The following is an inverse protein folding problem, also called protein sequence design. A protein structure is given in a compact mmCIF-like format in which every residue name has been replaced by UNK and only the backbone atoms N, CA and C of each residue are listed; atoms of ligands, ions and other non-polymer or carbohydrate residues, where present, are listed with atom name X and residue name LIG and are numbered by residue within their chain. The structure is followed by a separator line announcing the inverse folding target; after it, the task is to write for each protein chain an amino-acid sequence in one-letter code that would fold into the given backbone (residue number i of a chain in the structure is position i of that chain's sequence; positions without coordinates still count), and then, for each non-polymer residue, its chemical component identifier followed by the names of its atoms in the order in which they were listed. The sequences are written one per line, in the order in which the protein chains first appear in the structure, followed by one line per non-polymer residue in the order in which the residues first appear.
data_IF_790229160878
#
_entry.id   IF_790229160878
#
_cell.length_a   1.000
_cell.length_b   1.000
_cell.length_c   1.000
_cell.angle_alpha   90.00
_cell.angle_beta   90.00
_cell.angle_gamma   90.00
#
_symmetry.space_group_name_H-M   'P 1'
#
loop_
_entity.id
_entity.type
_entity.pdbx_description
1 polymer ?
#
# COMPACT_ATOMS: atom_id res chain seq x y z
N UNK A 1 -19.17 -9.15 23.71
CA UNK A 1 -17.64 -8.69 23.59
C UNK A 1 -17.00 -10.02 22.56
N UNK A 2 -16.35 -9.51 21.80
CA UNK A 2 -15.31 -10.56 20.79
C UNK A 2 -14.41 -11.08 21.61
N UNK A 3 -14.22 -12.27 21.52
CA UNK A 3 -13.19 -13.05 22.33
C UNK A 3 -11.67 -12.18 22.34
N UNK A 4 -11.01 -12.12 23.12
CA UNK A 4 -9.85 -11.29 23.38
C UNK A 4 -8.77 -11.75 22.53
N UNK A 5 -8.96 -13.29 22.73
CA UNK A 5 -7.39 -13.72 22.01
C UNK A 5 -7.90 -13.84 20.77
N UNK A 6 -8.83 -13.62 19.95
CA UNK A 6 -9.35 -13.80 18.31
C UNK A 6 -9.04 -12.40 17.82
N UNK A 7 -9.49 -11.56 19.03
CA UNK A 7 -9.09 -9.97 18.49
C UNK A 7 -7.58 -9.55 18.37
N UNK A 8 -6.90 -9.79 19.65
CA UNK A 8 -5.80 -9.62 19.32
C UNK A 8 -4.90 -10.21 18.34
N UNK A 9 -5.02 -11.42 17.88
CA UNK A 9 -4.30 -12.07 16.85
C UNK A 9 -4.82 -11.47 15.44
N UNK A 10 -6.06 -11.13 15.34
CA UNK A 10 -5.90 -10.43 14.28
C UNK A 10 -5.24 -8.82 14.02
N UNK A 11 -5.10 -8.25 14.99
CA UNK A 11 -4.47 -7.18 15.76
C UNK A 11 -2.88 -7.12 14.71
N UNK A 12 -2.48 -7.89 16.01
CA UNK A 12 -1.27 -8.68 15.28
C UNK A 12 -1.18 -8.47 14.06
N UNK A 13 -1.78 -9.72 13.23
CA UNK A 13 -1.91 -9.98 11.91
C UNK A 13 -1.61 -8.81 10.88
N UNK A 14 -2.40 -7.74 11.18
CA UNK A 14 -2.69 -6.77 10.55
C UNK A 14 -1.55 -6.18 10.71
N UNK A 15 -1.05 -5.56 12.23
CA UNK A 15 0.35 -4.86 12.51
C UNK A 15 1.47 -5.47 11.30
N UNK A 16 1.75 -6.92 11.19
CA UNK A 16 2.85 -7.51 10.53
C UNK A 16 2.59 -6.93 9.53
N UNK A 17 1.52 -7.50 8.67
CA UNK A 17 1.25 -7.49 7.48
C UNK A 17 1.31 -6.07 6.58
N UNK A 18 1.27 -4.95 7.17
CA UNK A 18 1.53 -3.62 7.18
C UNK A 18 2.70 -2.96 7.04
N UNK A 19 2.83 -3.53 8.56
CA UNK A 19 4.63 -3.06 8.70
C UNK A 19 5.53 -3.92 7.35
N UNK A 20 5.09 -4.45 7.11
CA UNK A 20 6.33 -4.77 5.69
C UNK A 20 5.95 -4.34 4.60
N UNK A 21 4.96 -3.96 4.04
CA UNK A 21 5.06 -2.54 3.43
C UNK A 21 5.62 -0.90 3.87
N UNK A 22 5.39 -0.75 4.76
CA UNK A 22 6.03 0.62 5.53
C UNK A 22 7.20 0.48 5.67
N UNK A 23 8.20 -0.52 5.81
CA UNK A 23 9.24 -0.70 5.93
C UNK A 23 10.37 -0.30 4.64
N UNK A 24 9.84 -0.05 3.54
CA UNK A 24 10.01 0.30 2.09
C UNK A 24 9.59 1.18 1.09
N UNK A 25 8.03 1.08 1.71
CA UNK A 25 7.31 1.52 0.43
C UNK A 25 7.43 3.64 0.20
N UNK A 26 7.81 3.99 0.87
CA UNK A 26 7.66 5.06 1.04
C UNK A 26 9.76 6.02 0.89
N UNK A 27 10.45 4.72 1.18
CA UNK A 27 11.87 5.18 1.41
C UNK A 27 12.67 4.59 0.00
N UNK A 28 12.14 3.25 -0.45
CA UNK A 28 13.31 2.60 -1.47
C UNK A 28 13.38 3.86 -2.59
N UNK A 29 12.75 4.62 -2.80
CA UNK A 29 13.29 5.80 -3.77
C UNK A 29 14.65 6.47 -3.51
N UNK A 30 14.77 6.62 -2.18
CA UNK A 30 15.77 7.28 -1.62
C UNK A 30 17.12 6.21 -1.52
N UNK A 31 16.87 5.74 -1.56
CA UNK A 31 17.66 3.89 -1.24
C UNK A 31 18.27 3.90 -2.90
N UNK A 32 17.49 3.79 -3.97
CA UNK A 32 17.90 3.94 -5.56
C UNK A 32 18.23 5.07 -5.90
N UNK A 33 18.17 6.21 -5.49
CA UNK A 33 18.70 7.01 -5.85
C UNK A 33 20.03 7.16 -4.93
N UNK A 34 20.49 6.85 -4.02
CA UNK A 34 21.87 6.49 -3.37
C UNK A 34 22.53 5.57 -4.29
N UNK A 35 22.49 4.47 -4.74
CA UNK A 35 22.91 3.73 -5.64
C UNK A 35 23.11 3.52 -6.77
N UNK A 36 22.71 4.80 -7.51
CA UNK A 36 22.99 5.58 -9.49
C UNK A 36 21.63 4.99 -9.40
N UNK A 37 20.27 4.65 -9.38
CA UNK A 37 19.51 4.07 -9.67
C UNK A 37 18.28 5.15 -9.45
N UNK A 38 18.42 6.24 -9.52
CA UNK A 38 17.34 7.36 -9.76
C UNK A 38 16.63 7.38 -11.10
N UNK A 39 16.90 6.81 -11.95
CA UNK A 39 16.39 7.10 -12.97
C UNK A 39 15.22 5.83 -12.92
N UNK A 40 15.37 4.78 -11.80
CA UNK A 40 14.39 3.36 -12.34
C UNK A 40 13.78 3.76 -11.28
N UNK A 41 13.53 4.77 -10.39
CA UNK A 41 12.42 4.39 -9.18
C UNK A 41 11.09 4.02 -10.12
N UNK A 42 10.70 4.65 -11.14
CA UNK A 42 9.55 4.45 -11.28
C UNK A 42 8.70 3.17 -12.53
N UNK A 43 10.06 2.12 -12.39
CA UNK A 43 10.10 1.04 -12.77
C UNK A 43 10.09 0.03 -11.51
N UNK A 44 11.00 0.29 -10.57
CA UNK A 44 9.85 -0.72 -8.89
C UNK A 44 8.67 -0.24 -8.84
N UNK A 45 8.46 1.21 -8.42
CA UNK A 45 7.07 1.25 -7.95
C UNK A 45 6.08 0.88 -9.11
N UNK A 46 6.36 0.71 -10.45
CA UNK A 46 5.23 0.28 -11.19
C UNK A 46 5.03 -1.01 -11.22
N UNK A 47 5.84 -2.28 -10.80
CA UNK A 47 5.71 -3.45 -10.42
C UNK A 47 4.65 -4.13 -9.83
N UNK A 48 4.24 -2.92 -8.59
CA UNK A 48 3.86 -3.29 -7.79
C UNK A 48 2.13 -3.28 -8.13
N UNK A 49 1.75 -2.40 -9.87
CA UNK A 49 0.78 -2.51 -10.21
C UNK A 49 0.73 -3.16 -11.04
N UNK A 50 1.35 -3.57 -11.86
CA UNK A 50 1.74 -4.76 -12.72
C UNK A 50 1.25 -5.91 -12.60
N UNK A 51 2.12 -6.42 -10.92
CA UNK A 51 1.52 -7.95 -10.41
C UNK A 51 0.45 -7.82 -9.94
N UNK A 52 -0.16 -6.73 -9.52
CA UNK A 52 -2.06 -6.64 -8.79
C UNK A 52 -2.93 -6.38 -9.65
N UNK A 53 -2.31 -6.91 -11.22
CA UNK A 53 -3.11 -7.19 -12.53
C UNK A 53 -3.66 -8.68 -12.01
N UNK A 54 -2.68 -9.44 -11.85
CA UNK A 54 -2.67 -11.15 -11.89
C UNK A 54 -2.61 -11.97 -10.82
N UNK A 55 -1.72 -11.36 -9.85
CA UNK A 55 -1.10 -12.15 -8.85
C UNK A 55 -2.36 -12.19 -7.57
N UNK A 56 -3.29 -11.12 -7.61
CA UNK A 56 -4.07 -11.67 -6.51
C UNK A 56 -5.38 -12.38 -6.93
N UNK A 57 -5.72 -12.90 -7.81
CA UNK A 57 -6.51 -13.65 -8.69
C UNK A 57 -6.15 -14.83 -8.60
N UNK A 58 -5.06 -14.87 -9.11
CA UNK A 58 -3.80 -16.48 -9.15
C UNK A 58 -4.14 -17.24 -7.66
N UNK A 59 -3.87 -15.97 -6.86
CA UNK A 59 -3.17 -16.64 -5.11
C UNK A 59 -4.69 -16.65 -4.43
N UNK A 60 -5.59 -16.08 -5.13
CA UNK A 60 -7.54 -16.53 -4.50
C UNK A 60 -7.77 -17.40 -4.84
N UNK A 61 -7.87 -17.95 -6.55
CA UNK A 61 -7.72 -19.50 -6.85
C UNK A 61 -7.22 -20.78 -5.73
N UNK A 62 -5.72 -20.39 -5.95
CA UNK A 62 -5.15 -21.04 -4.99
C UNK A 62 -5.70 -21.37 -3.61
N UNK A 63 -6.14 -20.33 -3.16
CA UNK A 63 -6.55 -20.44 -1.35
C UNK A 63 -8.09 -21.09 -1.35
N UNK A 64 -9.19 -20.85 -2.16
CA UNK A 64 -10.13 -21.49 -2.98
C UNK A 64 -10.05 -22.84 -2.77
N UNK A 65 -9.23 -23.51 -3.56
CA UNK A 65 -8.95 -24.70 -4.04
C UNK A 65 -8.13 -25.57 -3.49
N UNK A 66 -6.78 -24.74 -3.10
CA UNK A 66 -5.34 -25.64 -3.04
C UNK A 66 -4.99 -25.79 -1.67
N UNK A 67 -4.86 -25.12 -1.23
CA UNK A 67 -3.90 -24.24 0.23
C UNK A 67 -5.23 -23.40 1.42
N UNK A 68 -5.32 -24.26 2.21
CA UNK A 68 -6.04 -22.68 3.27
C UNK A 68 -5.36 -21.37 3.27
N UNK A 69 -6.36 -20.80 3.33
CA UNK A 69 -6.13 -18.96 2.61
C UNK A 69 -5.09 -18.70 3.70
N UNK A 70 -5.12 -19.24 5.21
CA UNK A 70 -4.09 -18.81 6.68
C UNK A 70 -3.12 -19.17 5.99
N UNK A 71 -2.77 -20.63 5.73
CA UNK A 71 -1.45 -21.44 5.26
C UNK A 71 -1.00 -20.92 4.15
N UNK A 72 -1.61 -20.09 3.10
CA UNK A 72 -1.16 -19.69 1.75
C UNK A 72 -0.84 -17.90 2.01
N UNK A 73 -1.53 -17.43 2.61
CA UNK A 73 -0.74 -15.97 3.74
C UNK A 73 0.50 -16.27 3.99
N UNK A 74 1.04 -17.14 5.08
CA UNK A 74 2.00 -17.58 5.45
C UNK A 74 2.76 -17.83 4.39
N UNK A 75 2.47 -18.40 3.34
CA UNK A 75 3.60 -19.12 2.06
C UNK A 75 4.39 -17.71 1.54
N UNK A 76 3.00 -16.74 0.87
CA UNK A 76 3.38 -16.10 0.49
C UNK A 76 4.33 -14.51 0.96
N UNK A 77 4.12 -14.60 2.27
CA UNK A 77 4.77 -14.19 3.68
C UNK A 77 6.53 -14.53 3.48
N UNK A 78 6.72 -15.77 3.42
CA UNK A 78 7.73 -16.55 3.45
C UNK A 78 8.76 -15.76 2.34
N UNK A 79 7.65 -16.34 1.30
CA UNK A 79 8.65 -15.77 -0.50
C UNK A 79 9.05 -14.66 -0.60
N UNK A 80 8.04 -13.35 -0.12
CA UNK A 80 8.28 -12.30 -0.58
C UNK A 80 9.67 -11.44 0.34
N UNK A 81 8.89 -12.38 1.84
CA UNK A 81 9.87 -11.89 2.95
C UNK A 81 11.93 -12.48 2.76
N UNK A 82 11.92 -13.62 2.05
CA UNK A 82 13.00 -14.02 1.83
C UNK A 82 13.52 -13.41 0.62
N UNK A 83 13.33 -13.40 -0.69
CA UNK A 83 13.11 -12.55 -1.53
C UNK A 83 13.92 -10.96 -1.44
N UNK A 84 13.36 -10.13 -0.08
CA UNK A 84 13.39 -9.36 0.50
C UNK A 84 14.97 -8.96 1.11
N UNK A 85 14.90 -9.93 1.51
CA UNK A 85 15.99 -10.41 2.55
C UNK A 85 17.20 -10.20 2.04
N UNK A 86 17.09 -11.27 0.74
CA UNK A 86 18.08 -11.39 -0.30
C UNK A 86 18.03 -10.12 -1.04
N UNK A 87 17.10 -9.24 -1.67
CA UNK A 87 17.40 -7.69 -1.52
C UNK A 87 18.63 -7.18 -1.13
N UNK A 88 17.97 -6.99 0.42
CA UNK A 88 18.78 -6.41 1.58
C UNK A 88 20.48 -6.77 1.49
N UNK A 89 20.68 -8.46 1.57
CA UNK A 89 21.84 -8.81 1.44
C UNK A 89 22.59 -8.87 0.30
N UNK A 90 22.20 -8.45 -1.38
CA UNK A 90 22.78 -8.18 -1.96
C UNK A 90 22.98 -6.92 -2.17
N UNK A 91 22.17 -5.53 -1.48
CA UNK A 91 22.44 -4.45 -1.52
C UNK A 91 23.97 -4.20 -0.68
N UNK A 92 24.21 -5.12 0.35
CA UNK A 92 24.93 -4.72 1.40
C UNK A 92 26.35 -5.48 0.83
N UNK A 93 26.35 -6.69 0.26
CA UNK A 93 27.76 -6.76 -0.49
C UNK A 93 27.70 -6.29 -1.72
N UNK A 94 26.92 -5.83 -2.75
CA UNK A 94 27.69 -5.51 -3.59
C UNK A 94 27.91 -3.35 -3.29
N UNK A 95 27.35 -3.23 -2.53
CA UNK A 95 28.13 -1.63 -1.84
C UNK A 95 27.32 -0.45 -2.91
N UNK A 96 28.08 0.13 -3.87
CA UNK A 96 28.24 0.87 -4.71
C UNK A 96 27.54 0.36 -6.32
N UNK A 97 27.85 -1.17 -6.48
CA UNK A 97 27.76 -1.64 -7.76
C UNK A 97 26.89 -2.25 -7.75
N UNK A 98 25.74 -2.01 -7.79
CA UNK A 98 24.46 -2.62 -7.99
C UNK A 98 23.80 -3.03 -9.08
N UNK A 99 23.77 -4.23 -9.78
CA UNK A 99 23.41 -4.03 -11.09
C UNK A 99 21.75 -4.11 -10.83
N UNK A 100 20.86 -3.05 -11.93
CA UNK A 100 19.60 -3.25 -11.63
C UNK A 100 19.18 -4.42 -11.94
N UNK A 101 19.26 -5.45 -12.74
CA UNK A 101 18.79 -6.42 -12.84
C UNK A 101 18.49 -7.29 -11.69
N UNK A 102 19.78 -7.24 -10.97
CA UNK A 102 19.97 -8.43 -9.73
C UNK A 102 18.57 -8.15 -8.95
N UNK A 103 18.84 -6.71 -8.91
CA UNK A 103 17.64 -5.89 -7.71
C UNK A 103 16.70 -6.24 -7.72
N UNK A 104 16.07 -5.70 -9.21
CA UNK A 104 14.86 -5.66 -9.53
C UNK A 104 14.52 -7.27 -9.98
N UNK A 105 14.74 -8.08 -10.12
CA UNK A 105 14.39 -9.40 -10.00
C UNK A 105 14.30 -10.28 -8.78
N UNK A 106 15.09 -9.66 -7.59
CA UNK A 106 14.70 -10.32 -6.02
C UNK A 106 13.43 -9.35 -5.57
N UNK A 107 13.55 -7.93 -5.96
CA UNK A 107 12.21 -7.32 -5.56
C UNK A 107 10.76 -7.36 -6.31
N UNK A 108 11.01 -7.68 -7.93
CA UNK A 108 9.76 -8.41 -8.16
C UNK A 108 9.11 -9.63 -8.11
N UNK A 109 9.94 -10.56 -7.60
CA UNK A 109 9.37 -11.55 -6.96
C UNK A 109 9.09 -11.43 -5.67
N UNK A 110 9.66 -10.66 -4.70
CA UNK A 110 9.09 -10.12 -3.25
C UNK A 110 7.43 -9.43 -3.76
N UNK A 111 7.49 -8.67 -4.45
CA UNK A 111 6.17 -8.05 -4.48
C UNK A 111 5.09 -8.80 -5.25
N UNK A 112 5.78 -9.92 -6.15
CA UNK A 112 4.58 -10.48 -6.88
C UNK A 112 4.01 -11.12 -6.02
N UNK A 113 4.88 -12.13 -4.62
CA UNK A 113 4.01 -12.45 -3.90
C UNK A 113 3.31 -11.85 -2.35
N UNK A 114 4.14 -10.34 -2.00
CA UNK A 114 3.07 -9.45 -1.11
C UNK A 114 1.96 -9.10 -1.55
N UNK A 115 1.97 -8.67 -2.97
CA UNK A 115 0.93 -7.64 -3.36
C UNK A 115 -0.34 -8.96 -2.89
N UNK A 116 -0.70 -10.02 -3.42
CA UNK A 116 -1.89 -10.97 -3.10
C UNK A 116 -2.16 -10.98 -1.56
N UNK A 117 -0.72 -10.69 -0.13
CA UNK A 117 -1.40 -10.64 0.85
C UNK A 117 -2.29 -9.97 1.22
N UNK A 118 -2.59 -8.66 0.80
CA UNK A 118 -3.20 -7.78 1.25
C UNK A 118 -4.57 -8.36 1.19
N UNK A 119 -5.00 -8.63 -0.12
CA UNK A 119 -6.74 -9.55 -0.32
C UNK A 119 -6.67 -11.08 0.63
N UNK A 120 -5.69 -11.69 0.65
CA UNK A 120 -5.33 -12.71 1.55
C UNK A 120 -6.19 -12.56 2.91
N UNK A 121 -4.92 -11.61 3.51
CA UNK A 121 -4.91 -10.92 4.79
C UNK A 121 -6.79 -10.54 5.39
N UNK A 122 -7.26 -9.82 4.62
CA UNK A 122 -8.26 -9.55 4.53
C UNK A 122 -9.39 -10.60 4.60
N UNK A 123 -9.32 -11.67 3.82
CA UNK A 123 -10.23 -12.75 3.60
C UNK A 123 -9.61 -13.94 4.37
N UNK A 124 -8.93 -14.07 5.11
CA UNK A 124 -8.41 -14.64 6.48
C UNK A 124 -9.12 -13.81 7.40
N UNK A 125 -9.23 -12.16 8.05
CA UNK A 125 -9.86 -11.96 8.57
C UNK A 125 -11.26 -11.84 8.88
N UNK A 126 -11.60 -12.02 7.30
CA UNK A 126 -13.16 -12.06 7.41
C UNK A 126 -13.52 -13.75 8.02
N UNK A 127 -12.76 -14.58 7.34
CA UNK A 127 -13.01 -15.60 7.45
C UNK A 127 -13.33 -15.95 9.02
N UNK A 128 -12.11 -15.80 9.48
CA UNK A 128 -11.94 -16.07 11.69
C UNK A 128 -13.22 -15.21 11.92
N UNK A 129 -13.57 -14.16 11.80
CA UNK A 129 -15.23 -13.28 12.63
C UNK A 129 -15.90 -14.46 11.94
N UNK A 130 -16.27 -14.41 11.06
CA UNK A 130 -17.46 -15.36 10.50
C UNK A 130 -17.79 -16.14 11.08
N UNK A 131 -16.25 -17.14 10.84
CA UNK A 131 -16.91 -18.29 12.21
C UNK A 131 -17.13 -18.33 13.32
N UNK A 132 -16.57 -17.64 14.43
CA UNK A 132 -16.92 -17.17 15.65
C UNK A 132 -18.14 -16.38 15.57
N UNK A 133 -19.08 -16.37 14.57
CA UNK A 133 -20.19 -15.21 14.80
C UNK A 133 -19.77 -13.42 14.92
N UNK A 134 -18.73 -13.20 14.78
CA UNK A 134 -18.70 -11.89 14.33
C UNK A 134 -19.63 -10.89 13.58
N UNK A 135 -19.96 -9.91 13.35
CA UNK A 135 -19.86 -8.87 11.93
C UNK A 135 -18.50 -8.24 11.78
N UNK A 136 -18.58 -8.71 10.71
CA UNK A 136 -16.98 -8.48 10.00
C UNK A 136 -17.48 -6.92 9.45
N UNK A 137 -18.61 -6.08 8.98
CA UNK A 137 -17.95 -5.18 8.96
C UNK A 137 -18.27 -4.11 9.95
N UNK A 138 -18.65 -4.60 11.48
CA UNK A 138 -18.81 -3.89 12.42
C UNK A 138 -17.05 -3.98 13.59
N UNK A 139 -16.69 -5.48 13.41
CA UNK A 139 -15.68 -5.62 14.03
C UNK A 139 -14.26 -5.78 13.39
N UNK A 140 -14.36 -5.69 11.51
CA UNK A 140 -12.95 -5.36 11.09
C UNK A 140 -12.39 -4.38 10.99
N UNK A 141 -13.12 -3.13 10.96
CA UNK A 141 -12.84 -1.61 10.76
C UNK A 141 -11.75 -1.58 11.86
N UNK A 142 -12.24 -1.69 13.28
CA UNK A 142 -11.00 -1.50 14.22
C UNK A 142 -9.97 -2.19 14.22
N UNK A 143 -10.00 -3.15 13.58
CA UNK A 143 -8.34 -4.46 14.08
C UNK A 143 -7.63 -3.47 12.81
N UNK A 144 -8.33 -3.14 11.60
CA UNK A 144 -7.41 -2.77 10.54
C UNK A 144 -6.98 -1.35 10.71
N UNK A 145 -7.18 -0.73 11.79
CA UNK A 145 -6.37 0.64 12.05
C UNK A 145 -5.44 0.30 12.25
N UNK A 146 -5.24 -0.93 13.38
CA UNK A 146 -3.85 -1.29 13.99
C UNK A 146 -2.65 -1.60 12.60
N UNK A 147 -3.32 -1.70 11.39
CA UNK A 147 -2.32 -1.83 10.46
C UNK A 147 -1.71 -0.48 9.68
N UNK A 148 -2.84 0.33 9.83
CA UNK A 148 -1.91 1.57 9.78
C UNK A 148 -0.54 2.10 10.91
N UNK A 149 -1.06 1.97 11.97
CA UNK A 149 -0.67 2.01 13.31
C UNK A 149 1.11 0.75 12.74
N UNK A 150 0.98 -0.40 12.51
CA UNK A 150 2.47 -0.84 11.74
C UNK A 150 2.80 -0.25 10.72
N UNK A 151 2.19 0.35 10.19
CA UNK A 151 3.20 0.94 8.93
C UNK A 151 3.55 1.92 9.32
N UNK A 152 2.83 3.25 10.52
CA UNK A 152 3.85 4.42 10.94
C UNK A 152 4.76 3.82 11.55
N UNK A 153 4.84 2.66 12.49
CA UNK A 153 5.72 2.23 13.51
C UNK A 153 6.80 1.67 12.58
N UNK A 154 6.47 1.03 11.32
CA UNK A 154 7.63 0.82 10.94
C UNK A 154 8.47 1.63 9.48
N UNK A 155 7.43 2.51 9.29
CA UNK A 155 8.28 4.04 8.64
C UNK A 155 9.21 4.31 9.72
N UNK A 156 8.39 4.99 10.73
CA UNK A 156 9.46 5.51 11.81
C UNK A 156 10.51 4.47 12.10
N UNK A 157 10.51 3.59 12.21
CA UNK A 157 11.76 2.54 12.80
C UNK A 157 12.43 2.89 11.78
N UNK A 158 12.12 2.62 10.48
CA UNK A 158 13.34 2.59 9.43
C UNK A 158 13.93 4.00 9.33
N UNK A 159 13.35 5.52 9.88
CA UNK A 159 13.56 6.77 9.78
C UNK A 159 15.17 6.77 11.06
N UNK A 160 14.41 6.16 12.00
CA UNK A 160 15.37 6.82 13.38
C UNK A 160 16.65 5.62 13.74
N UNK A 161 16.52 4.33 13.01
CA UNK A 161 17.50 3.64 12.79
C UNK A 161 18.49 3.88 12.29
N UNK A 162 20.04 3.72 12.28
CA UNK A 162 21.11 3.93 11.76
C UNK A 162 21.85 2.65 11.57
N UNK A 163 22.19 2.14 10.19
CA UNK A 163 23.31 0.77 10.47
C UNK A 163 24.68 1.40 10.61
N UNK A 164 25.97 0.71 10.60
CA UNK A 164 27.19 0.46 11.45
C UNK A 164 27.92 1.54 10.51
N UNK A 165 27.60 1.86 9.61
CA UNK A 165 28.32 3.28 8.85
C UNK A 165 27.44 4.48 9.46
N UNK A 166 26.54 4.40 10.11
CA UNK A 166 25.93 5.66 10.36
C UNK A 166 24.97 6.15 9.36
N UNK A 167 24.46 5.61 8.82
CA UNK A 167 23.77 5.45 7.36
C UNK A 167 22.31 5.84 8.21
N UNK A 168 21.02 6.50 8.10
CA UNK A 168 19.70 6.19 8.32
C UNK A 168 19.36 4.78 7.45
N UNK A 169 18.55 3.98 8.11
CA UNK A 169 17.77 2.64 7.38
C UNK A 169 16.97 3.30 6.43
N UNK A 170 16.39 4.12 5.86
CA UNK A 170 15.67 5.07 4.68
C UNK A 170 16.34 5.19 3.77
N UNK A 171 17.82 5.19 3.67
CA UNK A 171 18.70 5.65 2.84
C UNK A 171 19.67 4.07 2.55
N UNK A 172 19.51 2.99 2.97
CA UNK A 172 20.11 2.25 2.98
C UNK A 172 19.49 0.98 2.72
N UNK A 173 19.99 -0.41 2.20
CA UNK A 173 19.14 -1.57 2.25
C UNK A 173 19.11 -2.23 3.63
N UNK A 174 19.37 -1.58 4.52
CA UNK A 174 18.73 -2.10 5.56
C UNK A 174 17.05 -2.55 6.08
N UNK A 175 16.60 -1.11 4.86
CA UNK A 175 14.80 -0.91 5.26
C UNK A 175 14.62 -2.93 4.11
N UNK A 176 15.23 -2.91 3.20
CA UNK A 176 14.84 -4.21 2.56
C UNK A 176 15.03 -5.63 3.86
N UNK A 177 16.07 -5.63 4.41
CA UNK A 177 16.54 -6.65 5.74
C UNK A 177 15.44 -6.26 6.64
N UNK A 178 14.60 -5.24 6.71
CA UNK A 178 13.79 -5.01 8.10
C UNK A 178 11.96 -5.63 7.37
N UNK A 179 12.42 -5.47 5.93
CA UNK A 179 10.83 -5.69 5.67
C UNK A 179 11.07 -7.22 5.49
N UNK A 180 12.18 -7.82 5.22
CA UNK A 180 12.17 -9.00 4.67
C UNK A 180 12.17 -10.16 5.67
N UNK A 181 12.56 -9.84 7.21
CA UNK A 181 12.17 -10.32 8.85
C UNK A 181 11.15 -10.61 8.65
N UNK A 182 10.61 -8.99 8.79
CA UNK A 182 8.99 -9.05 9.23
C UNK A 182 7.84 -10.58 8.17
N UNK A 183 8.36 -10.02 7.09
CA UNK A 183 7.57 -11.16 6.48
C UNK A 183 7.68 -12.12 6.89
N UNK A 184 9.30 -13.01 7.18
CA UNK A 184 9.63 -14.31 7.83
C UNK A 184 8.64 -14.54 9.39
N UNK A 185 8.99 -13.59 10.19
CA UNK A 185 8.11 -13.76 11.24
C UNK A 185 6.18 -13.95 11.10
N UNK A 186 6.16 -13.16 10.06
CA UNK A 186 4.48 -13.71 9.35
C UNK A 186 4.46 -14.77 9.06
N UNK A 187 5.49 -15.68 8.04
CA UNK A 187 5.33 -17.08 7.89
C UNK A 187 4.73 -17.53 9.18
N UNK A 188 5.61 -17.83 10.02
CA UNK A 188 5.42 -18.29 11.39
C UNK A 188 4.33 -18.03 12.03
N UNK A 189 3.90 -16.81 11.97
CA UNK A 189 2.95 -16.16 13.07
C UNK A 189 1.66 -16.90 11.99
N UNK A 190 1.33 -16.71 11.03
CA UNK A 190 0.56 -17.62 9.98
C UNK A 190 -0.20 -19.38 10.37
N UNK A 191 0.93 -19.65 10.94
CA UNK A 191 0.93 -20.86 11.14
C UNK A 191 -0.37 -21.15 12.70
N UNK A 192 0.09 -19.77 13.45
CA UNK A 192 -0.27 -19.65 14.64
C UNK A 192 -1.87 -19.37 14.70
N UNK A 193 -2.45 -18.86 13.94
CA UNK A 193 -3.71 -18.70 13.30
C UNK A 193 -4.88 -19.49 12.77
N UNK A 194 -6.09 -19.44 13.22
CA UNK A 194 -7.32 -20.44 13.10
C UNK A 194 -7.44 -20.44 11.95
N UNK A 195 -7.34 -21.98 11.30
CA UNK A 195 -7.61 -22.57 10.27
C UNK A 195 -8.93 -22.25 9.53
N UNK A 196 -8.67 -21.78 7.48
CA UNK A 196 -9.53 -20.74 6.91
C UNK A 196 -9.59 -22.48 5.79
N UNK A 197 -10.56 -22.83 5.59
CA UNK A 197 -10.43 -23.90 5.15
C UNK A 197 -11.17 -23.57 3.50
N UNK A 198 -10.93 -24.63 2.94
CA UNK A 198 -10.91 -24.31 1.10
C UNK A 198 -12.15 -24.25 1.13
N UNK A 199 -12.90 -23.56 0.43
CA UNK A 199 -14.26 -23.09 0.09
C UNK A 199 -14.59 -23.61 -1.54
N UNK A 200 -14.96 -25.34 -1.64
CA UNK A 200 -15.17 -25.69 -2.82
C UNK A 200 -16.29 -25.94 -3.72
N UNK A 201 -16.98 -24.89 -3.30
CA UNK A 201 -18.14 -24.06 -3.59
C UNK A 201 -18.00 -22.84 -4.89
N UNK A 202 -16.74 -22.55 -5.26
CA UNK A 202 -17.05 -21.37 -6.12
C UNK A 202 -17.11 -22.38 -7.51
N UNK A 203 -18.18 -21.69 -8.42
CA UNK A 203 -18.43 -21.61 -9.53
C UNK A 203 -17.81 -22.71 -10.46
N UNK A 204 -17.89 -23.92 -10.98
CA UNK A 204 -16.85 -25.18 -11.48
C UNK A 204 -16.42 -23.99 -13.28
N UNK A 205 -17.49 -23.58 -13.17
CA UNK A 205 -18.16 -22.92 -14.84
C UNK A 205 -18.05 -21.36 -15.22
N UNK A 206 -17.28 -20.88 -14.05
CA UNK A 206 -16.53 -19.76 -14.19
C UNK A 206 -15.57 -19.36 -15.48
N UNK A 207 -15.50 -18.66 -16.29
CA UNK A 207 -14.36 -18.59 -17.14
C UNK A 207 -13.44 -18.08 -16.62
N UNK A 208 -12.23 -17.99 -16.66
CA UNK A 208 -10.85 -17.56 -15.69
C UNK A 208 -11.18 -15.74 -16.67
N UNK A 209 -11.48 -15.44 -17.67
CA UNK A 209 -11.93 -14.20 -17.72
C UNK A 209 -13.15 -13.07 -16.87
N UNK A 210 -13.92 -14.21 -16.47
CA UNK A 210 -14.93 -13.12 -15.89
C UNK A 210 -14.58 -13.65 -14.50
N UNK A 211 -13.38 -14.43 -13.87
CA UNK A 211 -12.71 -14.63 -12.27
C UNK A 211 -11.99 -13.46 -12.22
N UNK A 212 -11.42 -12.98 -13.30
CA UNK A 212 -9.88 -11.93 -13.40
C UNK A 212 -11.17 -10.19 -13.62
N UNK A 213 -12.45 -10.63 -13.49
CA UNK A 213 -13.52 -9.34 -13.62
C UNK A 213 -13.30 -8.46 -15.28
N UNK A 214 -12.80 -9.03 -16.13
CA UNK A 214 -12.94 -8.74 -17.38
C UNK A 214 -14.28 -8.20 -17.85
N UNK A 215 -15.03 -8.66 -17.56
CA UNK A 215 -16.51 -8.30 -17.85
C UNK A 215 -16.93 -6.97 -17.10
N UNK A 216 -16.20 -6.18 -17.02
CA UNK A 216 -16.08 -4.62 -16.16
C UNK A 216 -15.73 -3.88 -17.26
N UNK A 217 -15.04 -4.16 -18.25
CA UNK A 217 -14.41 -3.50 -19.24
C UNK A 217 -15.21 -2.63 -19.82
N UNK A 218 -16.49 -3.39 -19.87
CA UNK A 218 -17.88 -3.09 -20.39
C UNK A 218 -18.75 -1.73 -20.03
N UNK A 219 -17.84 -0.98 -19.05
CA UNK A 219 -18.18 -0.08 -18.15
C UNK A 219 -17.27 1.04 -19.07
N UNK A 220 -16.34 0.94 -20.00
CA UNK A 220 -15.87 1.89 -20.90
C UNK A 220 -17.08 2.12 -21.45
N UNK A 221 -17.88 1.47 -22.46
CA UNK A 221 -18.30 1.99 -23.54
C UNK A 221 -19.60 3.09 -22.84
N UNK A 222 -19.85 3.44 -22.03
CA UNK A 222 -20.23 4.56 -20.77
C UNK A 222 -19.62 5.59 -21.09
N UNK A 223 -19.81 6.81 -21.79
CA UNK A 223 -18.84 7.78 -21.80
C UNK A 223 -18.49 8.89 -20.37
N UNK A 224 -19.69 8.44 -19.78
CA UNK A 224 -19.01 9.36 -17.90
C UNK A 224 -18.28 7.97 -17.43
N UNK A 225 -18.29 6.89 -17.39
CA UNK A 225 -17.50 6.08 -16.47
C UNK A 225 -16.20 6.08 -17.08
N UNK A 226 -16.28 5.88 -18.86
CA UNK A 226 -15.04 5.93 -19.61
C UNK A 226 -13.70 7.29 -18.68
N UNK A 227 -14.64 8.58 -18.85
CA UNK A 227 -14.26 9.59 -18.46
C UNK A 227 -13.47 9.72 -17.00
N UNK A 228 -14.29 9.00 -15.98
CA UNK A 228 -14.51 8.79 -14.71
C UNK A 228 -13.02 7.79 -14.76
N UNK A 229 -12.99 7.00 -15.14
CA UNK A 229 -11.78 5.81 -15.37
C UNK A 229 -10.73 6.38 -15.02
N UNK A 230 -10.51 7.16 -16.65
CA UNK A 230 -9.32 7.70 -17.71
C UNK A 230 -8.49 8.76 -15.83
N UNK A 231 -9.49 9.44 -15.54
CA UNK A 231 -9.50 10.32 -14.15
C UNK A 231 -8.84 9.70 -13.34
N UNK A 232 -9.14 8.64 -12.70
CA UNK A 232 -9.04 7.71 -11.84
C UNK A 232 -7.32 6.96 -11.79
N UNK A 233 -7.09 6.69 -13.54
CA UNK A 233 -5.91 6.37 -13.49
C UNK A 233 -4.85 7.62 -13.20
N UNK A 234 -5.19 8.93 -13.58
CA UNK A 234 -4.46 9.86 -13.63
C UNK A 234 -4.11 10.45 -12.12
N UNK A 235 -5.11 10.47 -11.45
CA UNK A 235 -5.05 10.15 -9.64
C UNK A 235 -4.25 9.14 -9.30
N UNK A 236 -4.21 7.79 -9.83
CA UNK A 236 -3.63 6.68 -9.36
C UNK A 236 -2.23 7.05 -9.58
N UNK A 237 -1.65 7.31 -10.94
CA UNK A 237 -0.01 8.40 -10.99
C UNK A 237 0.24 9.13 -10.49
N UNK A 238 -0.34 9.89 -9.82
CA UNK A 238 -0.05 11.25 -9.27
C UNK A 238 -0.05 10.87 -8.01
N UNK A 239 -0.69 9.77 -6.99
CA UNK A 239 -0.62 9.11 -5.93
C UNK A 239 1.19 7.75 -6.29
N UNK A 240 0.95 7.37 -7.16
CA UNK A 240 2.51 6.45 -7.04
C UNK A 240 3.79 7.46 -7.21
N UNK A 241 3.65 8.64 -8.04
CA UNK A 241 4.71 9.88 -7.56
C UNK A 241 5.10 10.32 -6.30
N UNK A 242 3.85 10.26 -5.78
CA UNK A 242 4.32 10.69 -4.32
C UNK A 242 4.66 9.66 -3.72
N UNK A 243 4.60 8.44 -3.33
CA UNK A 243 5.17 7.23 -2.89
C UNK A 243 6.62 6.99 -3.55
N UNK A 244 6.70 7.03 -4.52
CA UNK A 244 8.52 7.13 -5.16
C UNK A 244 9.53 7.98 -4.47
N UNK A 245 9.01 9.28 -4.78
CA UNK A 245 9.68 10.23 -5.24
C UNK A 245 9.48 11.39 -3.74
N UNK A 246 8.75 11.25 -2.94
CA UNK A 246 8.72 12.31 -1.67
C UNK A 246 9.50 12.04 -0.85
N UNK A 247 10.15 11.20 -0.74
CA UNK A 247 11.57 10.69 0.38
C UNK A 247 12.56 11.18 -0.23
N UNK A 248 13.16 10.83 -1.41
CA UNK A 248 14.16 11.59 -2.30
C UNK A 248 14.21 12.86 -2.29
N UNK A 249 12.85 13.32 -2.62
CA UNK A 249 12.55 15.35 -2.56
C UNK A 249 13.16 15.50 -1.30
N UNK A 250 12.37 15.52 -0.23
CA UNK A 250 12.82 15.86 0.68
C UNK A 250 14.28 15.97 1.76
N UNK A 251 14.85 14.38 1.44
CA UNK A 251 16.14 14.03 1.57
C UNK A 251 17.19 14.80 0.44
N UNK A 252 17.56 15.07 -0.68
CA UNK A 252 17.82 15.40 -1.87
C UNK A 252 18.40 17.00 -0.85
N UNK A 253 17.33 17.62 -0.09
CA UNK A 253 17.75 18.99 0.92
C UNK A 253 19.12 19.09 1.78
N UNK A 254 19.52 17.59 1.66
CA UNK A 254 20.47 17.61 3.00
C UNK A 254 21.97 18.16 1.86
N UNK A 255 21.89 17.82 0.77
CA UNK A 255 23.15 18.26 -0.39
C UNK A 255 23.05 19.18 -0.35
N UNK A 256 21.69 20.69 0.31
CA UNK A 256 22.12 21.73 0.34
C UNK A 256 22.62 22.23 1.50
N UNK A 257 23.47 23.11 1.46
CA UNK A 257 24.41 23.57 2.64
C UNK A 257 23.69 24.15 3.48
N UNK A 258 22.36 24.86 3.14
CA UNK A 258 21.86 25.71 4.39
C UNK A 258 20.58 25.03 4.82
N UNK A 259 19.99 23.56 4.47
CA UNK A 259 19.36 22.94 4.91
C UNK A 259 19.96 21.43 5.21
N UNK A 260 21.38 21.55 5.52
CA UNK A 260 21.93 19.67 5.82
C UNK A 260 21.45 19.40 6.99
N UNK A 261 21.46 20.11 7.99
CA UNK A 261 21.26 20.43 9.22
C UNK A 261 19.59 20.36 10.20
N UNK A 262 18.50 20.53 8.59
CA UNK A 262 17.19 20.53 9.24
C UNK A 262 17.17 19.20 9.25
N UNK A 263 15.91 19.22 10.73
CA UNK A 263 15.29 17.76 11.15
C UNK A 263 14.50 17.18 10.04
N UNK A 264 13.73 17.85 9.22
CA UNK A 264 13.34 17.65 7.93
C UNK A 264 13.48 17.12 7.12
N UNK A 265 14.57 17.15 6.70
CA UNK A 265 15.80 16.96 5.70
C UNK A 265 16.24 15.46 5.80
N UNK A 266 16.40 15.40 7.44
CA UNK A 266 16.98 14.44 7.69
C UNK A 266 16.04 13.32 8.00
N UNK A 267 14.57 13.54 8.40
CA UNK A 267 13.71 12.75 9.18
C UNK A 267 12.52 12.82 8.32
N UNK A 268 13.16 12.37 6.40
CA UNK A 268 12.10 12.51 5.11
C UNK A 268 10.58 11.59 5.78
N UNK A 269 11.50 10.13 6.29
CA UNK A 269 9.94 8.83 6.54
C UNK A 269 8.83 9.81 7.68
N UNK A 270 9.71 10.41 8.35
CA UNK A 270 9.20 10.79 10.09
C UNK A 270 7.92 12.30 9.28
N UNK A 271 8.11 12.89 8.63
CA UNK A 271 7.74 14.03 8.10
C UNK A 271 6.37 13.25 6.97
N UNK A 272 6.49 12.56 6.11
CA UNK A 272 5.95 11.27 5.21
C UNK A 272 4.80 10.55 6.30
N UNK A 273 5.21 10.11 7.19
CA UNK A 273 4.67 9.36 8.06
C UNK A 273 3.35 10.59 8.75
N UNK A 274 2.91 11.52 8.54
CA UNK A 274 2.30 12.77 8.89
C UNK A 274 1.10 12.52 8.06
N UNK A 275 1.02 11.94 6.78
CA UNK A 275 0.64 11.75 5.57
C UNK A 275 -0.71 10.77 5.97
N UNK A 276 -0.16 9.95 6.65
CA UNK A 276 -0.44 8.58 7.21
C UNK A 276 -1.71 8.81 8.30
N UNK A 277 -1.55 9.37 9.54
CA UNK A 277 -2.37 9.92 10.38
C UNK A 277 -3.36 10.89 9.98
N UNK A 278 -3.09 11.50 8.81
CA UNK A 278 -3.87 12.18 8.11
C UNK A 278 -5.29 11.42 6.93
N UNK A 279 -4.68 10.46 6.82
CA UNK A 279 -5.30 9.79 6.26
C UNK A 279 -6.06 8.93 6.87
N UNK A 280 -5.64 8.58 8.19
CA UNK A 280 -6.49 8.21 8.96
C UNK A 280 -7.95 8.67 9.36
N UNK A 281 -7.23 10.00 10.15
CA UNK A 281 -8.55 11.10 10.21
C UNK A 281 -9.40 11.45 9.11
N UNK A 282 -8.91 11.45 7.71
CA UNK A 282 -9.59 12.20 6.34
C UNK A 282 -10.90 11.06 6.23
N UNK A 283 -10.37 9.56 6.45
CA UNK A 283 -11.26 8.71 6.46
C UNK A 283 -12.79 9.07 7.57
N UNK A 284 -12.51 9.55 8.81
CA UNK A 284 -13.33 10.04 9.79
C UNK A 284 -14.17 11.44 9.35
N UNK A 285 -13.58 11.85 8.42
CA UNK A 285 -14.42 13.03 7.93
C UNK A 285 -15.26 12.45 6.42
N UNK A 286 -15.24 11.44 6.00
CA UNK A 286 -15.68 11.28 4.69
C UNK A 286 -17.52 11.36 4.94
N UNK A 287 -17.62 10.43 6.34
CA UNK A 287 -19.95 10.41 5.94
C UNK A 287 -19.88 12.11 6.31
N UNK A 288 -19.82 13.03 6.91
CA UNK A 288 -19.78 14.36 6.89
C UNK A 288 -19.98 15.07 5.68
N UNK A 289 -18.82 15.21 4.92
CA UNK A 289 -18.27 15.87 3.48
C UNK A 289 -19.19 15.11 2.73
N UNK A 290 -19.82 13.70 2.60
CA UNK A 290 -20.35 13.31 2.05
C UNK A 290 -22.48 13.95 2.45
N UNK A 291 -22.67 13.97 3.38
CA UNK A 291 -23.64 15.10 3.82
C UNK A 291 -23.88 15.58 3.18
N UNK A 292 -22.80 17.00 3.12
CA UNK A 292 -22.96 18.00 3.38
C UNK A 292 -22.82 18.37 2.18
N UNK A 293 -21.66 17.90 1.05
CA UNK A 293 -21.42 18.37 -0.32
C UNK A 293 -21.77 17.31 -1.07
N UNK A 294 -22.04 16.40 -1.22
CA UNK A 294 -22.59 15.30 -1.99
C UNK A 294 -21.12 14.42 -3.31
N UNK A 295 -21.80 13.35 -3.04
CA UNK A 295 -20.51 12.88 -4.57
C UNK A 295 -19.66 13.83 -4.99
N UNK A 296 -19.80 14.25 -5.97
CA UNK A 296 -19.46 15.06 -7.36
C UNK A 296 -18.71 16.02 -6.57
N UNK A 297 -19.06 16.63 -5.54
CA UNK A 297 -18.33 17.85 -4.93
C UNK A 297 -16.91 17.05 -4.02
N UNK A 298 -17.51 16.36 -3.29
CA UNK A 298 -16.35 15.31 -2.42
C UNK A 298 -15.13 14.67 -3.38
N UNK A 299 -15.86 14.09 -4.58
CA UNK A 299 -15.14 14.21 -5.66
C UNK A 299 -13.67 15.18 -6.02
N UNK A 300 -14.68 16.38 -6.57
CA UNK A 300 -14.13 17.71 -6.63
C UNK A 300 -12.64 18.39 -5.84
N UNK A 301 -13.31 18.36 -4.48
CA UNK A 301 -12.45 18.68 -3.54
C UNK A 301 -11.16 17.78 -3.52
N UNK A 302 -11.31 16.32 -3.57
CA UNK A 302 -10.25 15.69 -3.53
C UNK A 302 -9.11 15.83 -4.62
N UNK A 303 -10.07 16.15 -5.95
CA UNK A 303 -8.88 16.70 -7.24
C UNK A 303 -8.09 17.62 -6.84
N UNK A 304 -8.76 18.73 -6.18
CA UNK A 304 -8.56 20.14 -5.89
C UNK A 304 -7.00 19.87 -4.47
N UNK A 305 -7.11 18.73 -3.89
CA UNK A 305 -6.47 18.46 -2.59
C UNK A 305 -5.27 17.88 -3.12
N UNK A 306 -5.51 17.14 -4.08
CA UNK A 306 -3.99 16.95 -5.08
C UNK A 306 -3.53 17.94 -5.79
N UNK A 307 -4.04 18.68 -6.45
CA UNK A 307 -3.17 19.65 -6.95
C UNK A 307 -2.24 20.77 -5.65
N UNK A 308 -3.42 20.85 -4.47
CA UNK A 308 -2.93 21.88 -3.26
C UNK A 308 -1.43 20.88 -2.88
N UNK A 309 -1.17 19.62 -2.60
CA UNK A 309 -0.73 18.41 -1.83
C UNK A 309 0.81 19.32 -3.01
N UNK A 310 0.63 18.87 -4.29
CA UNK A 310 1.85 18.98 -4.95
C UNK A 310 1.94 20.37 -5.15
N UNK A 311 1.55 21.55 -5.14
CA UNK A 311 1.73 23.15 -4.90
C UNK A 311 2.35 23.25 -3.80
N UNK A 312 1.95 22.66 -2.87
CA UNK A 312 2.63 23.12 -1.22
C UNK A 312 3.79 22.30 -1.25
N UNK A 313 4.04 20.80 -1.97
CA UNK A 313 5.11 19.79 -1.72
C UNK A 313 6.44 20.74 -2.71
N UNK A 314 6.51 21.53 -3.78
CA UNK A 314 6.91 21.74 -4.98
C UNK A 314 7.02 23.21 -4.24
N UNK A 315 6.60 24.17 -3.02
CA UNK A 315 7.16 25.32 -3.08
C UNK A 315 7.71 25.28 -1.50
N UNK A 316 7.88 23.92 -0.67
CA UNK A 316 8.24 24.10 0.63
C UNK A 316 9.49 23.35 0.67
N UNK A 317 10.20 23.91 2.07
CA UNK A 317 11.84 23.40 2.22
C UNK A 317 11.47 22.92 3.79
N UNK A 318 12.91 22.06 4.22
CA UNK A 318 12.43 21.43 4.95
C UNK A 318 13.42 22.69 6.13
N UNK A 319 13.42 23.90 6.02
CA UNK A 319 14.06 24.76 6.65
C UNK A 319 12.66 25.73 7.31
N UNK A 320 13.31 26.93 7.08
CA UNK A 320 11.56 28.11 7.14
C UNK A 320 10.54 27.52 6.18
N UNK A 321 10.49 26.62 5.68
CA UNK A 321 8.99 26.00 4.55
C UNK A 321 8.92 25.11 5.32
N UNK A 322 9.08 24.62 6.37
CA UNK A 322 8.50 23.42 6.39
C UNK A 322 7.27 23.05 6.73
N UNK A 323 6.84 24.09 7.23
CA UNK A 323 4.96 23.99 7.96
C UNK A 323 4.29 24.20 6.37
N UNK A 324 5.09 24.26 5.14
CA UNK A 324 4.30 23.66 3.68
C UNK A 324 4.41 22.10 3.38
N UNK A 325 5.68 21.69 3.99
CA UNK A 325 5.52 20.21 3.96
C UNK A 325 4.56 19.63 4.52
N UNK A 326 4.40 20.21 5.87
CA UNK A 326 3.71 19.54 6.89
C UNK A 326 1.87 19.32 6.74
N UNK A 327 2.05 20.65 5.81
CA UNK A 327 0.66 20.97 5.53
C UNK A 327 0.34 20.08 4.44
N UNK A 328 1.01 19.93 3.48
CA UNK A 328 0.80 18.87 2.44
C UNK A 328 0.79 17.61 2.35
N UNK A 329 1.13 17.25 3.95
CA UNK A 329 1.29 16.15 4.35
C UNK A 329 -0.57 15.70 4.49
N UNK A 330 -0.71 16.69 5.55
CA UNK A 330 -2.51 16.76 5.93
C UNK A 330 -3.07 17.07 5.03
N UNK A 331 -3.03 17.42 4.00
CA UNK A 331 -3.63 17.72 2.75
C UNK A 331 -3.85 16.49 2.12
N UNK A 332 -3.08 15.59 2.06
CA UNK A 332 -2.84 14.13 1.66
C UNK A 332 -3.72 13.17 2.02
N UNK A 333 -4.56 13.01 3.16
CA UNK A 333 -5.31 12.58 3.50
C UNK A 333 -6.82 12.79 2.93
N UNK A 334 -7.25 14.21 2.94
CA UNK A 334 -8.07 14.53 2.16
C UNK A 334 -8.29 14.59 0.64
N UNK A 335 -7.20 14.09 -0.18
CA UNK A 335 -6.78 13.95 -1.54
C UNK A 335 -6.76 12.78 -1.56
N UNK A 336 -6.68 11.40 -0.78
CA UNK A 336 -6.91 10.45 -1.17
C UNK A 336 -7.93 9.83 -0.58
N UNK A 337 -8.51 9.78 0.65
CA UNK A 337 -9.60 9.16 0.93
C UNK A 337 -10.95 10.03 0.32
N UNK A 338 -10.71 10.83 0.65
CA UNK A 338 -12.20 11.39 -0.48
C UNK A 338 -12.46 11.00 -2.00
N UNK A 339 -11.84 11.07 -2.96
CA UNK A 339 -11.73 10.29 -3.96
C UNK A 339 -11.85 9.09 -3.73
N UNK A 340 -10.91 8.26 -2.90
CA UNK A 340 -11.01 6.84 -3.25
C UNK A 340 -12.30 6.12 -2.73
N UNK A 341 -13.06 6.59 -1.33
CA UNK A 341 -14.02 6.01 -1.02
C UNK A 341 -15.21 6.95 -2.13
N UNK A 342 -15.23 8.21 -2.50
CA UNK A 342 -16.16 9.08 -2.86
C UNK A 342 -16.10 7.77 -4.34
N UNK A 343 -14.82 7.62 -5.01
CA UNK A 343 -15.26 7.20 -6.85
C UNK A 343 -15.79 5.63 -6.21
N UNK A 344 -15.00 4.73 -5.15
CA UNK A 344 -15.73 3.92 -5.01
C UNK A 344 -17.62 3.18 -4.91
N UNK A 345 -17.92 4.54 -4.17
CA UNK A 345 -19.22 4.38 -4.37
C UNK A 345 -20.14 5.12 -5.27
N UNK A 346 -19.43 5.71 -5.92
CA UNK A 346 -19.76 6.63 -7.71
C UNK A 346 -19.88 5.20 -8.32
N UNK A 347 -18.78 4.07 -8.38
CA UNK A 347 -18.94 2.51 -9.55
C UNK A 347 -20.09 2.03 -8.92
N UNK A 348 -20.11 1.89 -7.31
CA UNK A 348 -21.36 0.94 -6.73
C UNK A 348 -22.71 1.49 -7.26
N UNK A 349 -22.90 3.17 -7.51
CA UNK A 349 -24.31 3.47 -8.04
C UNK A 349 -24.17 2.94 -9.33
N UNK A 350 -23.59 3.22 -10.64
CA UNK A 350 -23.35 3.18 -11.90
C UNK A 350 -23.16 1.87 -12.69
N UNK A 351 -23.21 0.17 -11.35
CA UNK A 351 -23.28 -0.73 -11.78
C UNK A 351 -24.19 -1.53 -11.40
N UNK A 352 -24.41 -2.83 -12.18
CA UNK A 352 -25.88 -3.83 -11.54
C UNK A 352 -24.90 -4.56 -10.63
N UNK A 353 -25.52 -5.20 -9.85
CA UNK A 353 -25.13 -6.19 -8.83
C UNK A 353 -24.40 -7.26 -9.19
N UNK A 354 -24.72 -7.96 -10.91
CA UNK A 354 -23.71 -8.86 -11.33
C UNK A 354 -22.27 -8.68 -11.82
N UNK A 355 -21.70 -7.31 -11.69
CA UNK A 355 -20.48 -6.83 -12.16
C UNK A 355 -20.10 -6.05 -11.22
N UNK A 356 -20.39 -5.76 -10.14
CA UNK A 356 -20.95 -4.68 -9.11
C UNK A 356 -18.73 -5.16 -8.69
N UNK A 357 -18.28 -6.13 -8.02
CA UNK A 357 -17.40 -7.04 -7.79
C UNK A 357 -16.46 -6.73 -8.78
N UNK A 358 -16.61 -6.76 -9.83
CA UNK A 358 -16.08 -6.70 -11.22
C UNK A 358 -15.73 -5.39 -11.02
N UNK A 359 -16.26 -4.38 -10.99
CA UNK A 359 -16.29 -3.03 -11.44
C UNK A 359 -15.26 -2.13 -10.55
N UNK A 360 -15.43 -2.51 -9.21
CA UNK A 360 -14.94 -1.94 -8.15
C UNK A 360 -13.10 -2.45 -8.39
N UNK A 361 -13.04 -3.99 -8.73
CA UNK A 361 -11.58 -4.34 -9.13
C UNK A 361 -11.11 -3.55 -10.61
N UNK A 362 -11.78 -3.11 -11.02
CA UNK A 362 -11.44 -1.92 -12.29
C UNK A 362 -11.07 -1.09 -11.48
N UNK A 363 -11.90 -0.23 -11.04
CA UNK A 363 -11.46 0.50 -10.09
C UNK A 363 -10.06 0.99 -9.78
N UNK A 364 -9.89 -0.05 -9.00
CA UNK A 364 -8.78 -0.71 -8.02
C UNK A 364 -7.78 -0.71 -8.81
N UNK A 365 -7.77 -1.16 -10.10
CA UNK A 365 -6.88 -1.43 -11.20
C UNK A 365 -6.03 -0.26 -12.18
N UNK A 366 -7.17 0.63 -11.76
CA UNK A 366 -7.08 2.39 -12.91
C UNK A 366 -6.21 2.79 -11.99
N UNK A 367 -6.83 2.76 -10.19
CA UNK A 367 -6.02 3.82 -9.33
C UNK A 367 -4.36 2.92 -8.74
N UNK A 368 -4.45 1.86 -8.57
CA UNK A 368 -3.56 1.76 -8.53
C UNK A 368 -2.70 -0.01 -8.93
N UNK A 369 -2.83 0.20 -10.37
CA UNK A 369 -2.49 -0.80 -11.28
C UNK A 369 -1.83 -0.59 -12.20
N UNK A 370 -2.43 0.51 -12.57
CA UNK A 370 -1.58 1.33 -13.94
C UNK A 370 -0.99 2.37 -13.33
#
# INVERSE_FOLDING_TARGET
YMNKSIKLRLIVMNIIQWAVWGSYLTSMGSYLASVGLATRIGIFYSMQGIVSIFMPTLMGIVADKFIPAQKLLGICHGIAGAAMCGAGFYGMTAGSDISFSILFSLYALSVAFYMPTIALSNSVAYNILERNGYDTVKDFPPIRVFGTIGFICAMLFVNFCTNGDGVQYQHSYNQFMVSGILGLIMLFYCLTLPECPCNMTSDENQSLAKRMGLDAFSLFKDRQMAIFFIFSMLLGVALQITNGFANPFISHFQEIPEFADAWGARNANALISISQVSETLGILLIPVAMKMFGIKKVMLIAMFAWVLRFGLFGAGDPGSGVWMLILSMIVYGVAFDFFNISGSLYVNMRTTSKIQNSAQGLFMLMTNGI
#
